data_IF_829978662287
#
_entry.id   IF_829978662287
#
_cell.length_a   1.000
_cell.length_b   1.000
_cell.length_c   1.000
_cell.angle_alpha   90.00
_cell.angle_beta   90.00
_cell.angle_gamma   90.00
#
_symmetry.space_group_name_H-M   'P 1'
#
loop_
_entity.id
_entity.type
_entity.pdbx_description
1 polymer ?
#
# COMPACT_ATOMS: atom_id res chain seq x y z
N UNK A 1 58.79 -13.55 12.04
CA UNK A 1 58.38 -12.95 12.32
C UNK A 1 57.07 -12.97 11.58
N UNK A 2 55.76 -13.76 12.13
CA UNK A 2 54.84 -13.91 11.23
C UNK A 2 53.66 -12.78 11.52
N UNK A 3 53.34 -12.15 10.57
CA UNK A 3 51.53 -11.44 10.81
C UNK A 3 50.80 -12.29 11.06
N UNK A 4 49.72 -11.98 12.04
CA UNK A 4 48.40 -12.47 12.32
C UNK A 4 47.72 -12.13 11.25
N UNK A 5 46.91 -13.13 10.34
CA UNK A 5 45.98 -13.39 9.52
C UNK A 5 44.87 -12.67 10.30
N UNK A 6 43.85 -12.09 9.62
CA UNK A 6 42.04 -11.93 10.50
C UNK A 6 41.64 -12.79 9.85
N UNK A 7 41.03 -13.29 10.88
CA UNK A 7 40.41 -14.73 11.07
C UNK A 7 38.41 -13.45 10.69
N UNK A 8 38.57 -13.56 9.69
CA UNK A 8 37.07 -13.13 9.58
C UNK A 8 36.17 -14.20 8.87
N UNK A 9 35.60 -14.44 10.19
CA UNK A 9 34.25 -15.76 10.39
C UNK A 9 33.40 -15.08 9.03
N UNK A 10 32.82 -15.59 8.01
CA UNK A 10 31.70 -15.47 7.33
C UNK A 10 30.60 -15.05 8.21
N UNK A 11 30.06 -13.87 8.01
CA UNK A 11 28.78 -13.51 9.07
C UNK A 11 28.05 -15.03 8.27
N UNK A 12 27.55 -15.90 8.83
CA UNK A 12 26.78 -16.99 8.96
C UNK A 12 25.14 -16.82 8.21
N UNK A 13 25.57 -17.31 6.83
CA UNK A 13 23.77 -17.00 5.69
C UNK A 13 23.10 -17.56 6.99
N UNK A 14 21.74 -17.10 7.06
CA UNK A 14 20.83 -17.57 8.18
C UNK A 14 20.45 -19.01 7.21
N UNK A 15 20.75 -20.22 7.41
CA UNK A 15 20.50 -21.25 7.38
C UNK A 15 19.14 -21.70 8.53
N UNK A 16 18.25 -21.71 7.48
CA UNK A 16 16.75 -22.01 8.03
C UNK A 16 17.23 -23.29 8.38
N UNK A 17 17.55 -23.53 9.45
CA UNK A 17 17.63 -25.30 9.66
C UNK A 17 16.49 -26.20 9.62
N UNK A 18 16.06 -27.26 8.94
CA UNK A 18 14.72 -28.13 8.85
C UNK A 18 13.93 -28.10 10.26
N UNK A 19 14.57 -27.81 11.23
CA UNK A 19 13.55 -27.67 12.48
C UNK A 19 13.28 -26.05 12.66
N UNK A 20 14.00 -25.29 12.64
CA UNK A 20 13.04 -23.75 12.56
C UNK A 20 12.20 -23.61 11.18
N UNK A 21 12.44 -24.17 10.19
CA UNK A 21 11.59 -24.26 9.23
C UNK A 21 10.28 -24.98 9.92
N UNK A 22 9.98 -25.79 10.34
CA UNK A 22 9.13 -26.89 10.77
C UNK A 22 8.53 -26.01 12.23
N UNK A 23 9.49 -25.08 13.13
CA UNK A 23 9.03 -24.42 14.45
C UNK A 23 8.02 -23.16 13.29
N UNK A 24 8.61 -22.24 12.38
CA UNK A 24 7.56 -21.82 11.70
C UNK A 24 6.07 -22.56 10.66
N UNK A 25 6.69 -23.45 10.58
CA UNK A 25 5.33 -24.05 9.63
C UNK A 25 4.39 -24.31 10.89
N UNK A 26 4.72 -24.47 12.36
CA UNK A 26 3.38 -25.13 13.25
C UNK A 26 3.35 -24.05 13.53
N UNK A 27 3.83 -22.67 14.07
CA UNK A 27 3.13 -21.30 13.82
C UNK A 27 2.22 -21.26 13.48
N UNK A 28 1.91 -21.28 12.03
CA UNK A 28 1.66 -20.08 11.09
C UNK A 28 -0.09 -21.37 11.09
N UNK A 29 0.40 -22.55 10.77
CA UNK A 29 -0.44 -23.45 11.29
C UNK A 29 -1.67 -23.30 12.18
N UNK A 30 -0.89 -22.99 13.56
CA UNK A 30 -2.07 -23.21 14.50
C UNK A 30 -1.73 -21.49 15.38
N UNK A 31 -1.11 -20.71 15.24
CA UNK A 31 -1.48 -19.03 15.91
C UNK A 31 -2.29 -17.98 14.85
N UNK A 32 -3.71 -18.22 15.27
CA UNK A 32 -4.29 -17.22 14.36
C UNK A 32 -3.83 -15.68 14.85
N UNK A 33 -3.04 -15.33 14.04
CA UNK A 33 -2.54 -14.49 13.92
C UNK A 33 -3.79 -12.85 13.61
N UNK A 34 -4.36 -12.39 14.33
CA UNK A 34 -5.30 -11.41 14.10
C UNK A 34 -4.42 -10.40 13.10
N UNK A 35 -5.38 -10.43 12.36
CA UNK A 35 -4.79 -9.78 10.81
C UNK A 35 -4.12 -8.15 11.59
N UNK A 36 -5.02 -7.38 12.44
CA UNK A 36 -5.13 -6.29 13.19
C UNK A 36 -4.06 -6.37 13.82
N UNK A 37 -3.49 -7.43 14.55
CA UNK A 37 -2.28 -7.07 15.52
C UNK A 37 -1.08 -6.98 14.72
N UNK A 38 -1.20 -7.84 13.74
CA UNK A 38 -0.08 -7.39 12.63
C UNK A 38 0.68 -6.78 12.18
N UNK A 39 -0.48 -5.85 11.44
CA UNK A 39 -0.82 -4.44 11.42
C UNK A 39 0.37 -3.51 11.87
N UNK A 40 0.00 -3.56 13.69
CA UNK A 40 0.35 -2.93 14.59
C UNK A 40 1.15 -3.01 14.91
N UNK A 41 2.12 -4.80 14.67
CA UNK A 41 2.62 -4.78 14.99
C UNK A 41 3.96 -4.36 13.37
N UNK A 42 4.04 -4.02 12.82
CA UNK A 42 4.72 -3.91 11.18
C UNK A 42 5.00 -2.66 11.80
N UNK A 43 3.57 -1.57 12.09
CA UNK A 43 3.96 -0.06 11.80
C UNK A 43 5.03 0.31 13.47
N UNK A 44 4.83 -0.37 14.38
CA UNK A 44 5.89 -0.73 15.69
C UNK A 44 7.39 -0.84 15.27
N UNK A 45 7.71 -2.03 14.71
CA UNK A 45 9.00 -2.69 14.36
C UNK A 45 9.33 -1.84 13.26
N UNK A 46 8.69 -1.07 12.10
CA UNK A 46 8.74 -0.14 11.04
C UNK A 46 9.17 1.06 12.31
N UNK A 47 9.21 1.51 13.58
CA UNK A 47 9.27 2.79 13.83
C UNK A 47 8.66 3.81 13.28
N UNK A 48 7.02 3.74 12.86
CA UNK A 48 6.62 4.61 12.10
C UNK A 48 5.59 5.55 12.90
N UNK A 49 6.68 6.59 13.48
CA UNK A 49 5.80 7.69 13.97
C UNK A 49 4.90 8.71 13.22
N UNK A 50 4.40 9.19 13.76
CA UNK A 50 3.10 10.71 12.96
C UNK A 50 2.45 10.19 11.78
N UNK A 51 1.98 10.99 10.93
CA UNK A 51 1.20 10.74 9.56
C UNK A 51 2.20 9.73 8.57
N UNK A 52 1.19 8.94 7.94
CA UNK A 52 2.29 8.23 6.86
C UNK A 52 1.82 8.20 5.58
N UNK A 53 2.67 8.44 4.62
CA UNK A 53 2.18 8.20 3.22
C UNK A 53 1.57 6.50 2.72
N UNK A 54 0.41 6.55 2.64
CA UNK A 54 0.07 5.38 2.20
C UNK A 54 0.14 5.14 0.38
N UNK A 55 -0.08 4.08 0.18
CA UNK A 55 0.02 3.54 -1.49
C UNK A 55 -0.90 2.71 -1.60
N UNK A 56 -2.12 2.74 -2.41
CA UNK A 56 -3.24 1.55 -2.41
C UNK A 56 -2.79 1.16 -4.14
N UNK A 57 -2.51 0.12 -3.90
CA UNK A 57 -2.61 -1.15 -5.42
C UNK A 57 -3.27 -2.01 -5.43
N UNK A 58 -2.97 -2.60 -6.44
CA UNK A 58 -3.78 -4.26 -6.67
C UNK A 58 -2.49 -4.95 -7.17
N UNK A 59 -2.64 -5.87 -6.71
CA UNK A 59 -1.60 -7.00 -6.99
C UNK A 59 -2.13 -8.39 -7.28
N UNK A 60 -1.43 -8.87 -8.27
CA UNK A 60 -1.63 -10.26 -8.97
C UNK A 60 -0.90 -11.32 -8.50
N UNK A 61 -1.13 -12.38 -7.67
CA UNK A 61 -0.34 -13.49 -7.43
C UNK A 61 -0.51 -14.82 -8.08
N UNK A 62 0.69 -15.67 -8.94
CA UNK A 62 -0.15 -17.42 -9.23
C UNK A 62 0.40 -17.94 -7.74
N UNK A 63 -0.56 -18.37 -7.60
CA UNK A 63 -0.38 -19.73 -6.28
C UNK A 63 -0.78 -20.86 -7.49
N UNK A 64 0.38 -21.94 -7.93
CA UNK A 64 -0.29 -23.08 -8.12
C UNK A 64 -0.45 -22.51 -9.67
N UNK A 65 -1.71 -22.97 -10.19
CA UNK A 65 -2.41 -22.78 -11.35
C UNK A 65 -3.40 -21.71 -11.34
N UNK A 66 -3.18 -20.75 -10.51
CA UNK A 66 -4.51 -19.99 -9.52
C UNK A 66 -3.88 -18.67 -9.99
N UNK A 67 -4.89 -17.72 -10.22
CA UNK A 67 -4.37 -16.00 -9.94
C UNK A 67 -4.95 -15.47 -8.77
N UNK A 68 -4.32 -14.93 -7.98
CA UNK A 68 -5.03 -14.42 -6.40
C UNK A 68 -4.72 -13.34 -6.89
N UNK A 69 -5.86 -12.41 -6.85
CA UNK A 69 -5.36 -10.77 -6.68
C UNK A 69 -6.02 -9.99 -5.47
N UNK A 70 -5.06 -9.36 -5.00
CA UNK A 70 -5.18 -8.70 -3.74
C UNK A 70 -5.16 -7.27 -3.93
N UNK A 71 -5.99 -6.32 -3.68
CA UNK A 71 -5.90 -4.53 -2.84
C UNK A 71 -5.41 -4.92 -1.80
N UNK A 72 -4.22 -4.04 -2.01
CA UNK A 72 -2.82 -3.86 -0.75
C UNK A 72 -2.90 -2.65 -0.77
N UNK A 73 -3.01 -1.98 0.87
CA UNK A 73 -2.52 -1.12 0.96
C UNK A 73 -1.31 -0.84 1.97
N UNK A 74 -0.54 -0.10 1.62
CA UNK A 74 1.21 -0.24 1.83
C UNK A 74 1.34 0.86 2.77
N UNK A 75 2.28 1.28 3.18
CA UNK A 75 2.93 2.41 3.77
C UNK A 75 4.03 2.57 2.82
N UNK A 76 3.93 3.75 2.47
CA UNK A 76 5.50 4.61 1.72
C UNK A 76 6.77 4.80 2.55
N UNK A 77 7.73 4.27 2.61
CA UNK A 77 9.16 4.99 3.19
C UNK A 77 9.78 5.17 2.36
N UNK A 78 11.13 6.26 2.58
CA UNK A 78 11.58 6.56 1.99
C UNK A 78 12.63 5.42 0.92
N UNK A 79 12.59 4.14 1.08
CA UNK A 79 13.47 3.00 1.18
C UNK A 79 12.25 1.85 0.46
N UNK A 80 11.39 1.59 1.11
CA UNK A 80 10.33 0.78 0.91
C UNK A 80 9.13 0.84 0.75
N UNK A 81 8.48 0.13 0.34
CA UNK A 81 7.01 -0.32 0.32
C UNK A 81 6.54 -1.32 0.99
N UNK A 82 5.92 -0.98 2.47
CA UNK A 82 5.58 -2.35 2.84
C UNK A 82 4.24 -2.46 3.05
N UNK A 83 3.33 -3.64 2.74
CA UNK A 83 1.97 -3.74 2.64
C UNK A 83 2.00 -4.35 4.60
N UNK A 84 0.50 -3.22 4.60
CA UNK A 84 0.19 -3.19 6.05
C UNK A 84 -1.33 -3.90 6.18
N UNK A 85 -2.32 -3.35 4.83
CA UNK A 85 -3.47 -4.35 4.92
C UNK A 85 -3.57 -5.21 3.67
N UNK A 86 -4.23 -6.19 3.21
CA UNK A 86 -4.80 -6.43 2.16
C UNK A 86 -6.11 -7.20 2.26
N UNK A 87 -6.36 -7.28 0.58
CA UNK A 87 -7.91 -7.75 0.67
C UNK A 87 -7.86 -9.05 -0.94
N UNK A 88 -8.32 -9.82 -0.10
CA UNK A 88 -8.73 -10.86 -1.39
C UNK A 88 -9.61 -10.51 -2.46
N UNK A 89 -9.63 -10.31 -3.69
CA UNK A 89 -10.14 -9.87 -4.69
C UNK A 89 -11.57 -11.24 -5.22
N UNK A 90 -12.62 -11.58 -5.53
CA UNK A 90 -12.69 -12.68 -6.08
C UNK A 90 -12.56 -12.55 -7.64
N UNK A 91 -12.03 -11.71 -8.03
CA UNK A 91 -11.79 -11.57 -9.56
C UNK A 91 -11.00 -10.67 -9.99
N UNK A 92 -10.38 -11.21 -11.56
CA UNK A 92 -9.48 -10.28 -12.17
C UNK A 92 -10.25 -8.72 -12.81
N UNK A 93 -9.24 -8.03 -12.54
CA UNK A 93 -10.37 -6.47 -12.80
C UNK A 93 -10.04 -5.62 -11.58
N UNK A 94 -10.44 -4.53 -12.33
CA UNK A 94 -10.57 -3.38 -11.01
C UNK A 94 -11.53 -3.85 -10.03
N UNK A 95 -10.88 -3.51 -8.61
CA UNK A 95 -11.66 -3.40 -7.09
C UNK A 95 -12.68 -2.70 -7.36
N UNK A 96 -13.89 -2.70 -7.01
CA UNK A 96 -15.13 -1.76 -6.66
C UNK A 96 -14.68 -0.70 -5.60
N UNK A 97 -15.52 -0.03 -5.79
CA UNK A 97 -15.68 1.05 -4.45
C UNK A 97 -15.86 0.46 -2.71
N UNK A 98 -16.28 -0.20 -3.18
CA UNK A 98 -17.17 -1.44 -1.37
C UNK A 98 -15.68 -1.67 -1.07
N UNK A 99 -15.27 -2.48 -2.01
CA UNK A 99 -13.87 -3.08 -1.72
C UNK A 99 -12.66 -2.01 -0.76
N UNK A 100 -12.37 -1.24 -1.71
CA UNK A 100 -11.36 0.29 -1.03
C UNK A 100 -11.94 0.83 0.37
N UNK A 101 -13.56 1.15 0.33
CA UNK A 101 -14.00 1.95 1.59
C UNK A 101 -13.86 0.92 2.55
N UNK A 102 -14.32 -0.72 2.35
CA UNK A 102 -13.88 -1.32 3.31
C UNK A 102 -12.69 -1.56 3.73
N UNK A 103 -11.57 -1.65 2.99
CA UNK A 103 -10.03 -1.54 3.52
C UNK A 103 -9.63 -0.25 3.78
N UNK A 104 -9.90 0.57 3.30
CA UNK A 104 -9.65 2.15 4.30
C UNK A 104 -10.26 2.21 5.79
N UNK A 105 -11.57 1.71 6.04
CA UNK A 105 -12.38 2.25 7.15
C UNK A 105 -11.25 1.32 8.10
N UNK A 106 -11.01 -0.34 7.77
CA UNK A 106 -10.43 -1.00 8.90
C UNK A 106 -8.75 0.04 9.13
N UNK A 107 -8.24 0.47 8.11
CA UNK A 107 -7.53 1.11 8.57
C UNK A 107 -7.35 2.73 9.19
N UNK A 108 -8.79 2.83 9.30
CA UNK A 108 -9.14 4.08 10.07
C UNK A 108 -9.68 3.88 11.40
N UNK A 109 -10.37 2.37 11.45
CA UNK A 109 -10.53 2.23 12.99
C UNK A 109 -9.06 1.50 13.80
N UNK A 110 -7.72 1.18 12.67
CA UNK A 110 -6.79 0.89 13.56
C UNK A 110 -5.99 2.14 14.23
N UNK A 111 -6.34 3.19 13.12
CA UNK A 111 -4.87 4.41 13.42
C UNK A 111 -5.46 5.76 13.45
N UNK A 112 -6.79 5.59 13.09
CA UNK A 112 -7.36 7.04 12.79
C UNK A 112 -6.86 8.16 11.42
N UNK A 113 -7.97 9.41 10.70
CA UNK A 113 -7.81 9.81 9.96
C UNK A 113 -6.11 10.74 9.59
N UNK A 114 -5.78 10.93 11.10
CA UNK A 114 -4.73 11.92 11.13
C UNK A 114 -3.55 11.29 11.00
N UNK A 115 -3.32 10.19 11.52
CA UNK A 115 -1.95 9.13 11.00
C UNK A 115 -1.92 9.19 9.71
N UNK A 116 -2.80 10.00 8.48
CA UNK A 116 -2.31 9.79 7.03
C UNK A 116 -1.96 11.02 6.63
N UNK A 117 -0.54 11.04 6.04
CA UNK A 117 -0.07 12.19 5.19
C UNK A 117 -0.88 12.22 4.28
N UNK A 118 -1.12 11.40 3.44
CA UNK A 118 -1.70 11.36 2.06
C UNK A 118 -2.09 9.81 1.49
N UNK A 119 -3.23 9.74 0.65
CA UNK A 119 -3.18 8.35 -0.22
C UNK A 119 -2.54 8.58 -1.23
N UNK A 120 -1.48 7.64 -1.69
CA UNK A 120 -1.66 7.58 -3.27
C UNK A 120 -2.33 6.67 -3.70
N UNK A 121 -2.74 7.13 -5.05
CA UNK A 121 -3.05 5.91 -5.99
C UNK A 121 -3.06 6.18 -7.56
N UNK A 122 -3.12 5.24 -7.97
CA UNK A 122 -3.29 4.97 -10.08
C UNK A 122 -4.63 5.31 -10.30
N UNK A 123 -4.36 6.19 -11.28
CA UNK A 123 -5.94 6.46 -12.58
C UNK A 123 -6.73 5.60 -12.12
N UNK A 124 -6.67 3.93 -12.38
CA UNK A 124 -7.67 3.13 -12.20
C UNK A 124 -8.46 2.85 -11.05
N UNK A 125 -8.17 4.04 -9.95
CA UNK A 125 -8.85 3.72 -8.94
C UNK A 125 -9.62 4.96 -8.59
N UNK A 126 -10.12 5.96 -9.79
CA UNK A 126 -10.91 6.98 -9.86
C UNK A 126 -12.29 6.65 -10.11
N UNK A 127 -12.78 6.76 -8.74
CA UNK A 127 -14.71 6.71 -8.90
C UNK A 127 -15.17 7.62 -8.35
N UNK A 128 -16.39 8.51 -8.15
CA UNK A 128 -17.12 9.20 -7.71
C UNK A 128 -17.63 8.59 -5.80
N UNK A 129 -17.57 7.53 -6.12
CA UNK A 129 -18.07 7.04 -4.80
C UNK A 129 -16.48 7.37 -3.69
N UNK A 130 -15.58 6.67 -4.46
CA UNK A 130 -14.53 6.31 -3.52
C UNK A 130 -14.02 7.40 -3.22
N UNK A 131 -14.15 8.86 -4.28
CA UNK A 131 -13.72 10.00 -3.76
C UNK A 131 -14.33 10.69 -3.27
N UNK A 132 -15.46 10.62 -3.43
CA UNK A 132 -16.76 11.34 -2.22
C UNK A 132 -16.19 10.57 -0.59
N UNK A 133 -15.98 9.79 -0.38
CA UNK A 133 -15.54 8.67 0.99
C UNK A 133 -14.05 9.36 1.15
N UNK A 134 -13.04 9.51 0.37
CA UNK A 134 -12.08 10.07 0.92
C UNK A 134 -12.18 11.63 1.73
N UNK A 135 -13.02 12.59 0.30
CA UNK A 135 -13.09 13.84 0.91
C UNK A 135 -14.11 13.62 2.43
N UNK A 136 -14.84 12.82 2.87
CA UNK A 136 -16.15 13.02 3.56
C UNK A 136 -15.22 12.82 5.10
N UNK A 137 -14.16 12.00 5.19
CA UNK A 137 -13.20 11.15 6.07
C UNK A 137 -12.10 12.41 6.06
N UNK A 138 -11.84 13.52 5.29
CA UNK A 138 -10.83 14.57 5.24
C UNK A 138 -9.35 13.47 5.20
N UNK A 139 -9.14 12.54 3.84
CA UNK A 139 -8.32 12.31 3.29
C UNK A 139 -7.33 13.02 2.64
N UNK A 140 -6.34 13.75 3.04
CA UNK A 140 -5.54 13.96 1.66
C UNK A 140 -4.78 12.84 0.87
N UNK A 141 -5.16 12.55 -0.61
CA UNK A 141 -5.04 11.94 -1.35
C UNK A 141 -4.00 12.33 -2.76
N UNK A 142 -3.55 11.72 -3.51
CA UNK A 142 -3.02 12.04 -4.90
C UNK A 142 -2.64 10.69 -5.80
N UNK A 143 -4.04 10.99 -6.82
CA UNK A 143 -3.90 9.91 -7.82
C UNK A 143 -3.91 10.30 -8.74
N UNK A 144 -2.98 9.63 -9.46
CA UNK A 144 -2.73 9.86 -11.36
C UNK A 144 -3.89 10.11 -11.77
N UNK A 145 -3.75 11.05 -12.67
CA UNK A 145 -5.55 11.34 -13.79
C UNK A 145 -4.61 11.19 -15.55
N UNK A 146 -5.75 10.30 -16.14
CA UNK A 146 -5.50 10.86 -17.10
C UNK A 146 -5.37 11.58 -17.84
N UNK A 147 -4.64 12.31 -19.24
CA UNK A 147 -4.59 13.68 -19.65
C UNK A 147 -6.00 14.20 -20.66
N UNK A 148 -6.26 12.52 -20.80
CA UNK A 148 -7.62 12.67 -21.32
C UNK A 148 -8.97 13.25 -20.49
N UNK A 149 -8.82 12.96 -19.28
CA UNK A 149 -10.23 13.39 -18.69
C UNK A 149 -10.86 14.41 -18.69
N UNK A 150 -11.78 14.63 -18.45
CA UNK A 150 -12.82 15.66 -18.52
C UNK A 150 -12.52 16.14 -17.15
N UNK A 151 -12.06 17.38 -16.42
CA UNK A 151 -12.42 18.30 -15.20
C UNK A 151 -13.57 19.23 -15.75
N UNK A 152 -14.75 18.55 -14.60
CA UNK A 152 -15.69 19.78 -14.41
C UNK A 152 -15.15 21.22 -13.26
N UNK A 153 -15.28 22.13 -14.00
CA UNK A 153 -14.35 23.51 -13.34
C UNK A 153 -16.09 23.57 -12.42
N UNK A 154 -15.65 25.01 -11.33
CA UNK A 154 -17.15 25.46 -10.49
C UNK A 154 -18.08 26.85 -11.51
N UNK A 155 -17.29 26.52 -12.23
CA UNK A 155 -18.25 27.64 -13.27
C UNK A 155 -19.11 26.80 -14.47
N UNK A 156 -19.09 25.62 -14.27
CA UNK A 156 -20.07 24.92 -15.03
C UNK A 156 -19.25 24.20 -16.05
N UNK A 157 -18.09 24.64 -16.67
CA UNK A 157 -17.50 24.31 -17.60
C UNK A 157 -16.77 23.03 -17.51
N UNK A 158 -16.27 22.17 -18.56
CA UNK A 158 -15.40 21.52 -18.69
C UNK A 158 -14.64 21.04 -19.88
N UNK A 159 -13.20 20.78 -19.21
CA UNK A 159 -12.33 20.88 -20.47
C UNK A 159 -11.02 19.37 -19.91
N UNK A 160 -10.50 18.91 -20.79
CA UNK A 160 -9.27 18.42 -20.78
C UNK A 160 -8.73 18.57 -19.74
N UNK A 161 -7.82 17.44 -18.64
CA UNK A 161 -6.85 17.93 -17.65
C UNK A 161 -5.80 18.51 -18.92
N UNK A 162 -5.31 17.72 -20.25
CA UNK A 162 -4.34 18.28 -20.62
C UNK A 162 -4.01 19.34 -20.58
N UNK A 163 -5.07 20.39 -20.34
CA UNK A 163 -5.30 21.72 -21.30
C UNK A 163 -4.27 22.56 -20.19
N UNK A 164 -4.82 22.47 -18.76
CA UNK A 164 -4.02 22.72 -17.54
C UNK A 164 -2.51 22.21 -17.55
N UNK A 165 -2.30 21.04 -17.96
CA UNK A 165 -0.56 20.44 -18.14
C UNK A 165 -0.23 21.76 -18.96
N UNK A 166 -0.68 22.13 -20.58
CA UNK A 166 0.14 22.68 -21.30
C UNK A 166 0.68 23.82 -20.68
N UNK A 167 -0.30 25.11 -19.87
CA UNK A 167 -0.33 26.28 -19.54
C UNK A 167 1.12 26.46 -18.67
N UNK A 168 1.80 25.13 -18.04
CA UNK A 168 2.46 24.86 -16.90
C UNK A 168 3.91 25.01 -17.42
N UNK A 169 4.29 24.39 -19.06
CA UNK A 169 5.07 23.85 -19.71
C UNK A 169 5.89 25.69 -20.41
N UNK A 170 5.59 26.64 -20.47
CA UNK A 170 5.26 27.73 -21.16
C UNK A 170 5.88 28.57 -20.10
N UNK A 171 5.69 28.79 -18.64
CA UNK A 171 5.92 29.73 -17.62
C UNK A 171 7.20 29.49 -16.72
N UNK A 172 8.41 28.22 -17.63
CA UNK A 172 8.61 28.18 -16.64
C UNK A 172 10.98 28.38 -17.64
#
# INVERSE_FOLDING_TARGET
MGEPQPSGEPVSRWRLNASNYRRLQRFFQFERLHADMSVRLIVRMLKLDGPKLLALDRTNWKLGQGDVYILVLAVVTRRLRVPLIGTLLDHAGTSDAGQRIALMERYLRLFGASSIEALLADRKFIRAEWMKFLNKNKIPFAIRLKENMQVHLEDGSSRQFRTFLRKRRRGA
#
